data_IF_186768516783
#
_entry.id   IF_186768516783
#
_cell.length_a   1.000
_cell.length_b   1.000
_cell.length_c   1.000
_cell.angle_alpha   90.00
_cell.angle_beta   90.00
_cell.angle_gamma   90.00
#
_symmetry.space_group_name_H-M   'P 1'
#
loop_
_entity.id
_entity.type
_entity.pdbx_description
1 polymer ?
#
# COMPACT_ATOMS: atom_id res chain seq x y z
N UNK A 1 3.42 29.80 -61.33
CA UNK A 1 3.64 29.05 -59.90
C UNK A 1 2.87 29.72 -59.13
N UNK A 2 1.47 29.23 -58.69
CA UNK A 2 0.60 29.51 -57.67
C UNK A 2 0.07 28.34 -56.89
N UNK A 3 1.00 28.05 -56.02
CA UNK A 3 0.40 26.82 -54.79
C UNK A 3 -0.84 27.23 -54.49
N UNK A 4 -1.95 26.90 -54.91
CA UNK A 4 -3.39 26.82 -53.93
C UNK A 4 -2.99 25.91 -52.99
N UNK A 5 -3.27 26.73 -51.78
CA UNK A 5 -3.51 25.97 -50.37
C UNK A 5 -4.96 25.64 -50.76
N UNK A 6 -5.42 24.62 -50.75
CA UNK A 6 -6.95 23.97 -50.84
C UNK A 6 -6.88 23.91 -49.66
N UNK A 7 -8.46 25.01 -49.26
CA UNK A 7 -9.09 25.16 -48.18
C UNK A 7 -9.76 23.56 -47.64
N UNK A 8 -8.59 23.60 -46.18
CA UNK A 8 -9.17 22.43 -45.19
C UNK A 8 -10.39 22.23 -45.28
N UNK A 9 -11.18 21.07 -46.35
CA UNK A 9 -12.59 21.36 -46.13
C UNK A 9 -12.44 20.41 -45.04
N UNK A 10 -13.21 20.74 -43.91
CA UNK A 10 -13.64 19.53 -42.37
C UNK A 10 -14.96 18.73 -42.70
N UNK A 11 -15.45 19.16 -44.08
CA UNK A 11 -16.61 17.87 -45.00
C UNK A 11 -16.07 16.72 -44.81
N UNK A 12 -14.82 16.75 -45.01
CA UNK A 12 -13.69 15.09 -45.07
C UNK A 12 -14.09 14.68 -44.70
N UNK A 13 -14.17 14.78 -43.33
CA UNK A 13 -14.47 14.43 -42.07
C UNK A 13 -15.11 13.38 -41.71
N UNK A 14 -15.10 11.84 -41.96
CA UNK A 14 -15.92 10.90 -41.86
C UNK A 14 -17.09 10.93 -40.48
N UNK A 15 -18.31 10.21 -40.50
CA UNK A 15 -19.08 10.15 -39.25
C UNK A 15 -18.53 8.97 -38.54
N UNK A 16 -19.10 8.81 -37.31
CA UNK A 16 -18.58 8.07 -36.15
C UNK A 16 -18.92 6.63 -36.82
N UNK A 17 -20.23 6.12 -37.35
CA UNK A 17 -20.71 5.18 -37.83
C UNK A 17 -20.10 4.69 -38.53
N UNK A 18 -19.54 5.20 -40.07
CA UNK A 18 -18.61 4.81 -41.04
C UNK A 18 -17.42 4.14 -40.53
N UNK A 19 -16.60 4.98 -39.63
CA UNK A 19 -15.41 4.36 -38.94
C UNK A 19 -15.96 3.37 -38.16
N UNK A 20 -17.10 3.33 -37.33
CA UNK A 20 -16.92 1.91 -36.67
C UNK A 20 -17.58 1.13 -37.47
N UNK A 21 -18.03 0.99 -38.26
CA UNK A 21 -18.24 -0.01 -39.39
C UNK A 21 -17.21 -0.47 -40.33
N UNK A 22 -16.21 0.29 -40.51
CA UNK A 22 -14.72 0.27 -41.50
C UNK A 22 -13.84 -0.44 -39.82
N UNK A 23 -13.68 -0.09 -38.84
CA UNK A 23 -13.33 -0.73 -37.27
C UNK A 23 -13.70 -2.40 -37.36
N UNK A 24 -14.87 -2.57 -37.32
CA UNK A 24 -15.73 -3.72 -37.32
C UNK A 24 -15.92 -4.40 -35.99
N UNK A 25 -15.93 -6.03 -35.66
CA UNK A 25 -16.59 -6.34 -34.40
C UNK A 25 -14.25 -5.83 -33.72
N UNK A 26 -15.04 -5.62 -32.57
CA UNK A 26 -14.06 -5.69 -31.51
C UNK A 26 -14.74 -6.44 -29.88
N UNK A 27 -13.30 -6.73 -29.30
CA UNK A 27 -13.79 -7.45 -27.93
C UNK A 27 -13.70 -6.18 -26.88
N UNK A 28 -14.03 -4.93 -27.12
CA UNK A 28 -14.23 -4.10 -26.32
C UNK A 28 -15.79 -2.77 -26.70
N UNK A 29 -16.45 -2.99 -25.24
CA UNK A 29 -17.50 -2.26 -25.37
C UNK A 29 -17.86 -1.55 -26.15
N UNK A 30 -18.60 -1.71 -27.37
CA UNK A 30 -19.43 -0.32 -28.35
C UNK A 30 -19.33 1.02 -27.32
N UNK A 31 -19.69 1.29 -26.66
CA UNK A 31 -19.39 2.73 -26.09
C UNK A 31 -18.23 3.11 -26.02
N UNK A 32 -16.97 2.23 -25.83
CA UNK A 32 -15.49 2.86 -25.26
C UNK A 32 -15.26 2.64 -26.86
N UNK A 33 -15.35 2.07 -27.92
CA UNK A 33 -14.93 2.40 -29.28
C UNK A 33 -15.74 3.36 -29.73
N UNK A 34 -16.70 4.05 -29.24
CA UNK A 34 -17.32 5.04 -29.47
C UNK A 34 -16.44 6.21 -29.27
N UNK A 35 -16.58 6.22 -27.92
CA UNK A 35 -16.18 7.10 -27.42
C UNK A 35 -14.41 7.72 -27.91
N UNK A 36 -13.53 6.45 -28.22
CA UNK A 36 -11.91 6.73 -29.17
C UNK A 36 -12.07 7.02 -30.33
N UNK A 37 -13.22 6.37 -31.13
CA UNK A 37 -13.28 7.14 -32.31
C UNK A 37 -13.51 9.08 -32.53
N UNK A 38 -14.82 8.84 -31.23
CA UNK A 38 -14.87 10.94 -31.23
C UNK A 38 -13.76 11.61 -30.77
N UNK A 39 -13.25 11.04 -29.93
CA UNK A 39 -11.65 11.73 -29.53
C UNK A 39 -10.36 12.02 -30.48
N UNK A 40 -10.41 10.86 -31.21
CA UNK A 40 -9.47 10.71 -32.33
C UNK A 40 -9.49 12.00 -33.31
N UNK A 41 -11.38 11.74 -33.57
CA UNK A 41 -11.45 12.95 -34.68
C UNK A 41 -11.59 14.30 -34.13
N UNK A 42 -11.92 14.18 -32.85
CA UNK A 42 -11.52 15.61 -32.56
C UNK A 42 -10.61 15.83 -32.58
N UNK A 43 -9.81 15.32 -31.93
CA UNK A 43 -8.26 15.50 -32.71
C UNK A 43 -7.76 16.07 -34.06
N UNK A 44 -7.95 15.10 -34.70
CA UNK A 44 -8.05 15.87 -36.50
C UNK A 44 -8.84 16.59 -36.40
N UNK A 45 -9.95 17.32 -36.39
CA UNK A 45 -10.56 18.29 -36.24
C UNK A 45 -10.04 19.72 -35.90
N UNK A 46 -9.32 19.39 -34.67
CA UNK A 46 -8.29 20.83 -34.27
C UNK A 46 -7.22 21.03 -35.02
N UNK A 47 -6.53 19.55 -36.11
CA UNK A 47 -5.64 19.54 -36.59
C UNK A 47 -5.92 20.50 -37.64
N UNK A 48 -4.73 21.00 -38.73
CA UNK A 48 -4.78 21.43 -39.78
C UNK A 48 -4.72 20.85 -41.02
N UNK A 49 -4.79 19.34 -41.30
CA UNK A 49 -4.75 18.46 -42.62
C UNK A 49 -5.89 17.37 -41.43
N UNK A 50 -6.58 17.22 -42.87
CA UNK A 50 -7.49 16.14 -42.31
C UNK A 50 -7.13 14.98 -43.57
N UNK A 51 -6.22 13.53 -42.60
CA UNK A 51 -6.07 12.38 -43.87
C UNK A 51 -7.32 11.80 -43.97
N UNK A 52 -6.68 10.92 -45.03
CA UNK A 52 -8.14 10.24 -46.09
C UNK A 52 -8.86 9.21 -44.66
N UNK A 53 -9.54 8.50 -45.42
CA UNK A 53 -10.25 7.48 -44.84
C UNK A 53 -9.72 6.34 -44.18
N UNK A 54 -9.00 5.72 -45.25
CA UNK A 54 -8.31 4.77 -44.49
C UNK A 54 -7.00 5.04 -43.46
N UNK A 55 -6.20 6.21 -43.48
CA UNK A 55 -5.63 6.27 -42.48
C UNK A 55 -6.29 7.06 -41.26
N UNK A 56 -7.75 7.72 -41.50
CA UNK A 56 -8.74 7.64 -40.38
C UNK A 56 -8.90 6.64 -39.31
N UNK A 57 -9.06 5.11 -40.10
CA UNK A 57 -9.21 4.00 -39.56
C UNK A 57 -8.62 3.45 -38.76
N UNK A 58 -7.06 3.47 -39.64
CA UNK A 58 -5.60 2.93 -39.46
C UNK A 58 -5.29 4.09 -37.78
N UNK A 59 -5.05 4.95 -37.55
CA UNK A 59 -5.54 5.72 -36.19
C UNK A 59 -6.26 5.22 -35.44
N UNK A 60 -7.35 5.10 -35.48
CA UNK A 60 -8.37 4.83 -34.83
C UNK A 60 -8.74 3.41 -34.63
N UNK A 61 -7.72 2.59 -35.21
CA UNK A 61 -7.52 1.21 -34.69
C UNK A 61 -6.39 1.18 -34.49
N UNK A 62 -5.31 1.70 -34.29
CA UNK A 62 -4.22 1.76 -33.48
C UNK A 62 -4.44 2.14 -31.85
N UNK A 63 -5.65 3.42 -31.66
CA UNK A 63 -6.22 3.63 -30.72
C UNK A 63 -6.94 2.85 -29.74
N UNK A 64 -7.53 1.90 -30.55
CA UNK A 64 -8.28 1.20 -29.99
C UNK A 64 -7.72 0.02 -29.08
N UNK A 65 -6.19 -0.49 -30.08
CA UNK A 65 -5.18 -1.48 -29.46
C UNK A 65 -4.54 -0.97 -28.18
N UNK A 66 -4.49 0.26 -28.30
CA UNK A 66 -3.92 1.21 -27.18
C UNK A 66 -4.62 0.88 -26.39
N UNK A 67 -5.66 1.02 -26.07
CA UNK A 67 -6.86 1.15 -25.21
C UNK A 67 -6.84 -0.65 -24.48
N UNK A 68 -6.87 -1.65 -25.71
CA UNK A 68 -6.76 -2.91 -25.31
C UNK A 68 -5.64 -3.21 -24.65
N UNK A 69 -4.25 -2.69 -24.83
CA UNK A 69 -3.58 -2.91 -24.13
C UNK A 69 -3.47 -2.11 -22.95
N UNK A 70 -3.89 -1.17 -22.91
CA UNK A 70 -3.96 -0.89 -21.11
C UNK A 70 -5.52 -1.39 -20.63
N UNK A 71 -6.08 -2.37 -20.48
CA UNK A 71 -6.65 -3.62 -19.48
C UNK A 71 -5.48 -4.47 -18.98
N UNK A 72 -5.65 -4.42 -17.46
CA UNK A 72 -4.94 -5.72 -17.35
C UNK A 72 -4.88 -6.88 -17.53
N UNK A 73 -3.66 -7.79 -17.67
CA UNK A 73 -3.69 -8.50 -18.39
C UNK A 73 -2.26 -9.70 -17.89
N UNK A 74 -2.46 -10.76 -17.78
CA UNK A 74 -0.94 -11.33 -17.59
C UNK A 74 0.16 -11.05 -18.20
N UNK A 75 1.04 -11.00 -17.36
CA UNK A 75 2.55 -10.85 -18.28
C UNK A 75 3.59 -11.69 -18.02
N UNK A 76 4.62 -12.35 -19.07
CA UNK A 76 5.59 -12.69 -18.64
C UNK A 76 6.89 -12.63 -17.77
N UNK A 77 7.25 -12.61 -17.06
CA UNK A 77 8.63 -11.70 -16.07
C UNK A 77 9.60 -12.21 -16.31
N UNK A 78 10.22 -11.35 -17.59
CA UNK A 78 11.24 -12.06 -17.90
C UNK A 78 12.19 -11.48 -17.38
N UNK A 79 12.54 -10.59 -16.22
CA UNK A 79 13.63 -9.63 -15.33
C UNK A 79 14.29 -10.02 -14.02
N UNK A 80 13.97 -11.66 -13.84
CA UNK A 80 14.24 -12.35 -12.53
C UNK A 80 13.97 -11.24 -11.07
N UNK A 81 13.37 -10.37 -11.07
CA UNK A 81 12.91 -9.52 -9.70
C UNK A 81 11.56 -10.47 -9.33
N UNK A 82 11.34 -11.53 -8.41
CA UNK A 82 10.38 -11.79 -7.58
C UNK A 82 9.75 -11.19 -7.41
N UNK A 83 9.80 -10.01 -6.18
CA UNK A 83 8.85 -9.02 -5.74
C UNK A 83 8.79 -7.92 -6.44
N UNK A 84 7.92 -7.82 -7.83
CA UNK A 84 8.43 -6.81 -8.44
C UNK A 84 6.71 -5.91 -8.12
N UNK A 85 6.92 -4.36 -8.03
CA UNK A 85 5.99 -3.52 -7.49
C UNK A 85 5.25 -3.42 -8.74
N UNK A 86 5.80 -3.18 -9.73
CA UNK A 86 5.11 -3.10 -10.99
C UNK A 86 4.29 -3.62 -11.76
N UNK A 87 4.19 -5.57 -11.12
CA UNK A 87 3.94 -6.57 -12.09
C UNK A 87 2.63 -7.19 -11.10
N UNK A 88 2.16 -6.41 -9.63
CA UNK A 88 1.69 -6.71 -8.42
C UNK A 88 2.06 -7.38 -7.44
N UNK A 89 3.52 -7.21 -7.38
CA UNK A 89 4.25 -8.30 -6.02
C UNK A 89 4.32 -9.43 -6.58
N UNK A 90 3.75 -10.16 -5.25
CA UNK A 90 3.88 -11.76 -5.24
C UNK A 90 2.29 -12.34 -5.85
N UNK A 91 2.40 -13.06 -6.82
CA UNK A 91 1.73 -14.19 -7.25
C UNK A 91 0.88 -14.77 -5.99
N UNK A 92 -0.47 -15.06 -7.08
CA UNK A 92 -1.18 -16.06 -5.53
C UNK A 92 -0.68 -17.07 -6.06
N UNK A 93 -0.34 -18.30 -4.79
CA UNK A 93 -0.60 -19.57 -5.17
C UNK A 93 -1.85 -20.46 -5.73
N UNK A 94 -1.69 -21.39 -6.37
CA UNK A 94 -3.10 -22.08 -7.11
C UNK A 94 -4.25 -22.19 -6.08
N UNK A 95 -3.82 -22.90 -4.75
CA UNK A 95 -4.62 -23.37 -3.73
C UNK A 95 -5.39 -21.96 -3.11
N UNK A 96 -4.78 -20.83 -3.18
CA UNK A 96 -5.67 -19.36 -2.62
C UNK A 96 -5.93 -18.70 -3.42
N UNK A 97 -5.76 -19.02 -4.94
CA UNK A 97 -6.67 -18.39 -5.99
C UNK A 97 -8.20 -19.46 -6.27
N UNK A 98 -7.85 -20.60 -6.16
CA UNK A 98 -9.09 -21.27 -5.91
C UNK A 98 -9.95 -21.36 -4.41
N UNK A 99 -9.27 -20.99 -3.21
CA UNK A 99 -10.06 -20.47 -1.93
C UNK A 99 -11.06 -19.81 -2.66
N UNK A 100 -10.05 -18.11 -3.15
CA UNK A 100 -10.76 -17.15 -3.27
C UNK A 100 -12.01 -17.08 -4.42
N UNK A 101 -12.00 -17.80 -5.39
CA UNK A 101 -12.88 -18.32 -6.21
C UNK A 101 -14.10 -18.71 -5.54
N UNK A 102 -14.00 -19.74 -4.76
CA UNK A 102 -14.94 -20.38 -4.36
C UNK A 102 -15.83 -19.94 -2.82
N UNK A 103 -14.66 -18.70 -2.44
CA UNK A 103 -15.75 -17.74 -1.13
C UNK A 103 -16.30 -17.10 -2.32
N UNK A 104 -15.59 -16.14 -2.93
CA UNK A 104 -15.88 -15.53 -4.11
C UNK A 104 -17.39 -15.16 -4.64
N UNK A 105 -17.53 -16.82 -5.32
CA UNK A 105 -18.87 -17.12 -6.31
C UNK A 105 -20.10 -16.85 -5.07
N UNK A 106 -20.32 -16.76 -4.32
CA UNK A 106 -21.32 -16.89 -3.60
C UNK A 106 -21.84 -15.89 -2.12
N UNK A 107 -22.66 -15.91 -1.25
CA UNK A 107 -22.46 -15.79 -0.05
C UNK A 107 -21.71 -15.99 0.96
N UNK A 108 -20.81 -15.27 2.12
CA UNK A 108 -20.32 -16.52 2.89
C UNK A 108 -20.60 -15.91 4.93
N UNK A 109 -20.03 -16.74 5.24
CA UNK A 109 -20.38 -15.97 6.94
C UNK A 109 -19.21 -14.66 7.14
N UNK A 110 -18.74 -14.01 6.05
CA UNK A 110 -17.96 -12.79 6.32
C UNK A 110 -18.05 -11.44 7.45
N UNK A 111 -19.32 -11.29 8.15
CA UNK A 111 -19.58 -11.05 9.41
C UNK A 111 -21.11 -11.79 10.15
N UNK A 112 -21.05 -13.10 9.95
CA UNK A 112 -21.95 -13.85 10.11
C UNK A 112 -21.25 -14.91 11.30
N UNK A 113 -21.64 -14.83 12.33
CA UNK A 113 -21.57 -16.11 13.47
C UNK A 113 -22.29 -17.45 13.07
N UNK A 114 -21.50 -18.49 12.75
CA UNK A 114 -22.86 -19.26 12.49
C UNK A 114 -23.12 -20.04 13.73
N UNK A 115 -22.42 -19.82 14.76
CA UNK A 115 -23.12 -20.85 16.04
C UNK A 115 -24.13 -20.30 17.04
N UNK A 116 -23.86 -18.51 16.95
CA UNK A 116 -24.77 -17.61 17.12
C UNK A 116 -25.90 -17.12 16.83
N UNK A 117 -25.64 -17.43 14.97
CA UNK A 117 -26.82 -16.80 14.27
C UNK A 117 -27.22 -15.25 14.42
N UNK A 118 -25.74 -14.80 14.45
CA UNK A 118 -25.94 -12.86 15.03
C UNK A 118 -24.91 -12.55 13.96
N UNK A 119 -24.35 -11.14 13.40
CA UNK A 119 -23.85 -10.59 13.41
C UNK A 119 -22.17 -10.97 13.49
N UNK A 120 -21.47 -11.63 13.66
CA UNK A 120 -20.26 -11.55 13.86
C UNK A 120 -19.16 -10.64 13.60
N UNK A 121 -17.43 -11.15 14.21
CA UNK A 121 -16.78 -10.53 13.69
C UNK A 121 -15.94 -10.99 12.01
N UNK A 122 -15.30 -9.87 11.15
CA UNK A 122 -14.91 -10.36 9.94
C UNK A 122 -13.55 -10.85 9.80
N UNK A 123 -12.70 -10.51 11.12
CA UNK A 123 -11.54 -11.13 11.41
C UNK A 123 -11.06 -12.02 11.98
N UNK A 124 -11.95 -12.37 12.93
CA UNK A 124 -11.88 -13.45 14.03
C UNK A 124 -10.94 -14.51 14.29
N UNK A 125 -11.09 -15.23 12.81
CA UNK A 125 -10.43 -16.47 12.38
C UNK A 125 -9.05 -15.87 12.45
N UNK A 126 -8.97 -15.10 11.21
CA UNK A 126 -7.07 -14.71 10.72
C UNK A 126 -6.58 -13.59 11.65
N UNK A 127 -6.99 -13.21 12.59
CA UNK A 127 -6.48 -12.28 13.86
C UNK A 127 -6.25 -13.74 14.61
N UNK A 128 -6.93 -14.08 15.05
CA UNK A 128 -6.58 -15.08 16.37
C UNK A 128 -5.35 -16.02 15.34
N UNK A 129 -5.20 -16.40 14.21
CA UNK A 129 -3.89 -17.50 13.46
C UNK A 129 -2.50 -16.58 13.57
N UNK A 130 -2.81 -15.43 12.94
CA UNK A 130 -1.58 -14.18 12.94
C UNK A 130 -1.61 -13.84 14.31
N UNK A 131 -2.10 -13.67 15.57
CA UNK A 131 -1.54 -13.82 17.12
C UNK A 131 -0.27 -14.97 17.35
N UNK A 132 -0.99 -15.98 17.27
CA UNK A 132 -0.74 -17.41 17.14
C UNK A 132 0.63 -17.38 16.59
N UNK A 133 0.56 -17.27 15.26
CA UNK A 133 1.87 -17.39 14.17
C UNK A 133 2.91 -16.50 14.76
N UNK A 134 2.73 -15.49 15.47
CA UNK A 134 3.13 -13.99 16.04
C UNK A 134 3.75 -14.34 17.71
N UNK A 135 3.62 -14.95 17.91
CA UNK A 135 3.79 -14.85 19.58
C UNK A 135 2.99 -13.94 20.20
N UNK A 136 2.16 -13.37 19.20
CA UNK A 136 1.61 -11.32 20.36
C UNK A 136 0.01 -11.65 21.14
N UNK A 137 -0.12 -11.46 21.69
CA UNK A 137 -1.17 -11.01 22.62
C UNK A 137 -2.36 -11.18 21.87
N UNK A 138 -2.19 -10.25 20.25
CA UNK A 138 -3.55 -9.80 19.82
C UNK A 138 -2.52 -9.36 18.25
N UNK A 139 -3.28 -9.82 17.12
CA UNK A 139 -3.29 -9.04 15.81
C UNK A 139 -4.59 -8.48 15.12
N UNK A 140 -4.26 -7.74 14.18
CA UNK A 140 -5.39 -7.20 13.61
C UNK A 140 -4.95 -7.03 11.67
N UNK A 141 -6.05 -7.18 10.91
CA UNK A 141 -5.50 -6.92 9.40
C UNK A 141 -6.44 -5.56 9.13
N UNK A 142 -5.33 -4.72 8.34
CA UNK A 142 -5.94 -3.90 7.25
C UNK A 142 -5.58 -3.88 6.24
N UNK A 143 -5.83 -2.40 5.47
CA UNK A 143 -5.61 -2.60 3.98
C UNK A 143 -4.66 -3.25 3.49
N UNK A 144 -3.31 -2.30 4.35
CA UNK A 144 -2.21 -2.36 3.83
C UNK A 144 -0.81 -1.64 5.02
N UNK A 145 0.11 -2.31 4.95
CA UNK A 145 1.09 -1.42 6.03
C UNK A 145 0.90 -0.37 6.17
N UNK A 146 0.68 0.74 5.34
CA UNK A 146 0.88 2.15 4.88
C UNK A 146 -0.53 2.47 6.03
N UNK A 147 -1.78 1.88 5.73
CA UNK A 147 -2.67 2.00 6.69
C UNK A 147 -2.37 1.73 8.18
N UNK A 148 -1.94 0.48 8.57
CA UNK A 148 -1.67 0.28 9.44
C UNK A 148 -0.86 1.65 10.33
N UNK A 149 0.04 1.92 9.94
CA UNK A 149 0.80 3.02 10.29
C UNK A 149 0.32 4.08 10.26
N UNK A 150 -0.82 4.87 9.75
CA UNK A 150 -1.32 5.61 10.02
C UNK A 150 -2.44 5.77 11.12
N UNK A 151 -2.99 4.29 11.68
CA UNK A 151 -3.57 3.91 12.74
C UNK A 151 -3.10 3.91 13.73
N UNK A 152 -1.67 3.27 13.63
CA UNK A 152 -0.96 3.28 14.92
C UNK A 152 -0.23 4.55 15.77
N UNK A 153 0.11 5.25 14.35
CA UNK A 153 0.33 6.50 14.94
C UNK A 153 -1.05 7.48 15.77
N UNK A 154 -1.77 7.59 14.73
CA UNK A 154 -2.77 8.36 15.31
C UNK A 154 -3.58 7.68 16.52
N UNK A 155 -3.36 6.26 16.95
CA UNK A 155 -3.78 5.87 17.91
C UNK A 155 -2.89 6.02 19.16
N UNK A 156 -1.50 6.08 19.43
CA UNK A 156 -0.70 6.43 20.21
C UNK A 156 -0.68 8.57 20.35
N UNK A 157 -1.06 8.98 19.20
CA UNK A 157 -0.52 10.55 19.31
C UNK A 157 -1.83 11.25 19.47
N UNK A 158 -2.94 10.85 20.20
CA UNK A 158 -4.36 11.02 20.49
C UNK A 158 -3.50 12.22 21.63
N UNK A 159 -2.72 11.88 22.66
CA UNK A 159 -2.66 13.23 23.67
C UNK A 159 -1.15 13.43 23.76
N UNK A 160 -0.66 12.94 22.75
CA UNK A 160 1.28 13.38 23.03
C UNK A 160 1.16 13.73 21.22
N UNK A 161 2.05 14.34 20.90
CA UNK A 161 2.11 14.75 19.45
C UNK A 161 3.61 14.13 18.52
N UNK A 162 4.60 13.60 19.61
CA UNK A 162 5.81 13.99 19.43
C UNK A 162 6.43 12.08 18.65
N UNK A 163 6.55 11.57 17.26
CA UNK A 163 7.39 10.10 16.75
C UNK A 163 8.62 10.59 16.77
N UNK A 164 9.47 10.10 17.45
CA UNK A 164 10.98 9.59 17.19
C UNK A 164 11.43 8.48 16.46
N UNK A 165 12.01 9.17 15.71
CA UNK A 165 12.43 8.04 14.40
C UNK A 165 13.73 8.22 14.09
N UNK A 166 14.99 7.76 13.55
CA UNK A 166 15.88 8.30 13.06
C UNK A 166 15.59 8.74 11.45
N UNK A 167 17.13 9.73 11.40
CA UNK A 167 16.82 10.56 9.95
C UNK A 167 17.14 9.14 8.53
N UNK A 168 17.80 8.26 9.24
CA UNK A 168 18.29 7.29 7.97
C UNK A 168 16.79 6.29 8.03
N UNK A 169 16.13 6.49 8.65
CA UNK A 169 14.54 5.27 8.36
C UNK A 169 13.62 5.91 7.73
N UNK A 170 13.50 7.60 7.33
CA UNK A 170 12.72 8.30 6.16
C UNK A 170 12.62 8.13 4.95
N UNK A 171 11.93 6.93 4.88
CA UNK A 171 12.12 5.93 3.27
C UNK A 171 10.84 7.11 2.53
N UNK A 172 11.00 6.95 1.08
CA UNK A 172 10.32 6.92 0.44
C UNK A 172 10.35 5.33 -0.53
N UNK A 173 8.91 4.60 -0.56
CA UNK A 173 9.00 3.64 -1.07
C UNK A 173 7.49 3.71 -2.28
N UNK A 174 8.23 2.60 -3.19
CA UNK A 174 7.15 2.81 -4.44
C UNK A 174 6.85 4.47 -4.95
N UNK A 175 5.91 4.54 -5.99
CA UNK A 175 5.90 5.91 -6.48
C UNK A 175 5.05 7.16 -6.49
N UNK A 176 5.90 7.17 -4.32
CA UNK A 176 5.09 8.57 -4.12
C UNK A 176 4.86 8.45 -2.51
N UNK A 177 5.21 7.19 -1.84
CA UNK A 177 4.92 7.10 -0.30
C UNK A 177 5.85 7.49 0.67
N UNK A 178 6.29 8.52 1.48
CA UNK A 178 6.77 9.07 2.10
C UNK A 178 6.70 8.85 3.41
N UNK A 179 7.46 7.97 4.24
CA UNK A 179 7.28 8.27 5.76
C UNK A 179 6.88 9.25 6.52
N UNK A 180 7.50 10.32 6.21
CA UNK A 180 7.41 11.64 6.88
C UNK A 180 6.07 12.43 6.50
N UNK A 181 6.02 12.31 5.49
CA UNK A 181 4.27 12.49 4.85
C UNK A 181 3.42 12.52 5.80
N UNK A 182 3.22 10.64 5.83
CA UNK A 182 1.90 10.09 6.23
C UNK A 182 2.17 10.08 7.91
N UNK A 183 3.48 10.10 8.11
CA UNK A 183 2.91 10.56 10.19
C UNK A 183 2.33 12.16 10.03
N UNK A 184 3.02 12.82 9.21
CA UNK A 184 2.74 14.36 9.62
C UNK A 184 1.04 14.40 9.31
N UNK A 185 0.61 13.63 8.03
CA UNK A 185 -0.92 13.38 7.78
C UNK A 185 -2.07 13.25 8.60
N UNK A 186 -1.25 12.01 9.99
CA UNK A 186 -1.95 12.31 11.34
C UNK A 186 -2.13 13.23 12.16
N UNK A 187 -1.55 14.19 11.87
CA UNK A 187 -1.21 15.43 12.95
C UNK A 187 -0.45 15.47 14.16
N UNK A 188 0.74 14.34 13.58
CA UNK A 188 1.96 13.90 14.55
C UNK A 188 2.96 14.30 13.89
N UNK A 189 3.97 15.47 15.10
CA UNK A 189 4.86 15.92 15.14
C UNK A 189 6.21 14.84 15.05
N UNK A 190 7.02 15.11 13.51
CA UNK A 190 8.19 14.13 13.39
C UNK A 190 8.94 14.67 14.21
N UNK A 191 10.02 14.13 14.85
CA UNK A 191 11.09 14.07 16.08
C UNK A 191 12.29 13.18 15.42
N UNK A 192 12.77 13.84 14.39
CA UNK A 192 13.91 13.10 13.82
C UNK A 192 14.74 13.17 14.76
N UNK A 193 15.86 11.98 14.54
CA UNK A 193 16.86 11.55 15.37
C UNK A 193 18.47 11.34 14.49
N UNK A 194 19.53 11.62 15.32
CA UNK A 194 20.80 10.77 14.53
C UNK A 194 20.51 11.55 13.20
N UNK A 195 21.72 11.21 12.46
CA UNK A 195 21.80 11.33 10.92
C UNK A 195 21.66 10.08 10.22
N UNK A 196 21.65 10.89 8.37
CA UNK A 196 21.15 9.87 7.64
C UNK A 196 21.88 8.35 7.67
N UNK A 197 22.92 7.93 7.86
CA UNK A 197 24.02 7.25 7.94
C UNK A 197 23.87 6.36 9.07
N UNK A 198 24.26 7.27 10.63
CA UNK A 198 24.50 6.89 12.03
C UNK A 198 23.45 7.58 12.56
N UNK A 199 23.20 6.65 13.52
CA UNK A 199 22.03 6.67 14.95
C UNK A 199 22.30 6.21 16.16
N UNK A 200 23.07 6.71 16.60
CA UNK A 200 22.53 5.75 18.22
C UNK A 200 21.38 5.86 19.62
N UNK A 201 21.67 5.21 20.36
CA UNK A 201 20.91 4.86 21.50
C UNK A 201 20.46 5.91 21.78
N UNK A 202 21.99 7.08 22.18
CA UNK A 202 22.00 8.24 22.96
C UNK A 202 20.99 9.06 21.36
N UNK A 203 21.05 9.24 20.86
CA UNK A 203 20.31 10.50 20.22
C UNK A 203 18.39 9.51 20.04
N UNK A 204 18.13 8.39 20.18
CA UNK A 204 16.96 8.42 20.72
C UNK A 204 16.50 8.81 22.33
N UNK A 205 17.59 8.43 23.30
CA UNK A 205 17.16 8.54 24.44
C UNK A 205 16.98 10.34 25.00
N UNK A 206 17.94 11.42 24.03
CA UNK A 206 18.06 12.50 24.16
C UNK A 206 16.89 13.44 23.84
N UNK A 207 16.24 12.04 22.64
CA UNK A 207 14.72 12.96 22.08
C UNK A 207 13.63 12.86 22.84
N UNK A 208 13.62 11.46 23.94
CA UNK A 208 12.56 11.52 24.64
C UNK A 208 11.81 12.52 25.51
N UNK A 209 10.75 13.05 25.14
CA UNK A 209 10.55 14.11 26.52
C UNK A 209 9.09 14.09 26.91
N UNK A 210 7.87 15.16 27.38
CA UNK A 210 7.18 15.25 27.68
C UNK A 210 6.29 14.80 26.91
N UNK A 211 6.55 15.08 26.08
CA UNK A 211 5.29 15.52 24.55
C UNK A 211 5.46 14.17 23.63
N UNK A 212 6.43 13.25 24.32
CA UNK A 212 6.70 11.78 22.78
C UNK A 212 5.83 11.03 23.49
N UNK A 213 5.64 10.99 21.96
CA UNK A 213 4.42 10.08 22.23
C UNK A 213 4.40 8.22 21.80
N UNK A 214 5.51 8.05 21.02
CA UNK A 214 5.67 7.08 20.44
C UNK A 214 7.41 7.17 20.02
N UNK A 215 8.58 6.08 19.86
CA UNK A 215 9.11 5.35 19.32
C UNK A 215 9.16 4.51 17.83
N UNK A 216 9.77 4.74 16.40
CA UNK A 216 9.12 4.26 15.42
C UNK A 216 10.56 3.93 15.29
N UNK A 217 10.41 2.84 14.75
CA UNK A 217 11.88 2.00 13.80
C UNK A 217 10.86 1.76 12.40
N UNK A 218 11.52 2.22 11.67
CA UNK A 218 11.25 1.98 10.05
C UNK A 218 12.25 0.63 9.20
N UNK A 219 11.98 -0.26 8.63
CA UNK A 219 12.47 -0.90 8.21
C UNK A 219 13.20 -0.50 6.46
N UNK A 220 14.28 -0.56 6.32
CA UNK A 220 14.50 -0.04 4.67
C UNK A 220 15.12 -1.57 4.06
N UNK A 221 13.51 -0.99 3.43
CA UNK A 221 12.67 -2.64 2.60
C UNK A 221 13.43 -2.49 1.15
N UNK A 222 13.61 -1.47 0.22
CA UNK A 222 14.03 -1.17 -0.70
C UNK A 222 15.30 -0.88 -1.39
N UNK A 223 16.00 -0.03 -0.29
CA UNK A 223 17.60 0.06 -0.27
C UNK A 223 18.37 -0.45 1.44
N UNK A 224 19.80 -0.65 0.86
CA UNK A 224 20.12 -0.63 2.17
C UNK A 224 21.80 0.50 2.25
N UNK A 225 22.52 0.61 2.89
CA UNK A 225 23.50 1.99 3.42
C UNK A 225 24.87 0.90 3.51
N UNK A 226 25.68 0.91 2.73
CA UNK A 226 27.14 0.51 3.05
C UNK A 226 28.09 1.47 3.27
N UNK A 227 28.96 1.06 4.06
CA UNK A 227 30.35 2.02 4.64
C UNK A 227 30.12 2.43 6.05
N UNK A 228 30.32 3.48 6.71
CA UNK A 228 29.72 4.30 7.89
C UNK A 228 28.36 4.76 8.41
N UNK A 229 27.98 2.98 8.56
CA UNK A 229 26.24 3.07 8.78
C UNK A 229 26.32 2.37 10.21
N UNK A 230 25.35 3.18 10.76
CA UNK A 230 25.23 2.53 12.46
C UNK A 230 23.62 2.49 12.73
N UNK A 231 22.92 1.83 12.63
CA UNK A 231 21.75 1.58 13.74
C UNK A 231 21.49 0.67 14.89
N UNK A 232 21.11 1.14 16.21
CA UNK A 232 20.83 0.64 17.28
C UNK A 232 19.76 -0.99 16.73
N UNK A 233 19.65 -1.69 17.67
CA UNK A 233 18.74 -2.83 17.52
C UNK A 233 17.87 -2.48 17.55
N UNK A 234 16.50 -3.16 17.48
CA UNK A 234 15.06 -3.26 17.77
C UNK A 234 15.12 -4.33 19.29
N UNK A 235 16.24 -4.43 19.92
CA UNK A 235 16.28 -4.95 20.93
C UNK A 235 16.88 -3.90 22.09
N UNK A 236 17.70 -3.16 21.55
CA UNK A 236 18.09 -2.02 22.47
C UNK A 236 17.04 -0.70 22.40
N UNK A 237 16.29 -0.26 21.32
CA UNK A 237 15.57 0.51 21.30
C UNK A 237 14.31 0.17 22.22
N UNK A 238 13.62 -1.06 22.58
CA UNK A 238 12.81 -1.43 23.34
C UNK A 238 13.08 -1.57 24.83
N UNK A 239 14.46 -1.96 24.99
CA UNK A 239 14.99 -1.89 26.30
C UNK A 239 14.85 -0.45 26.81
N UNK A 240 15.14 0.36 25.57
CA UNK A 240 15.35 2.25 26.16
C UNK A 240 13.91 2.43 26.31
N UNK A 241 12.82 2.06 25.32
CA UNK A 241 11.24 2.17 25.11
C UNK A 241 10.96 2.33 26.54
N UNK A 242 10.98 0.72 26.93
CA UNK A 242 10.70 0.17 28.64
C UNK A 242 10.84 1.08 29.80
N UNK A 243 11.94 1.16 29.71
CA UNK A 243 12.64 1.82 30.82
C UNK A 243 12.38 3.20 30.83
N UNK A 244 12.16 4.25 29.67
CA UNK A 244 11.11 5.69 29.43
C UNK A 244 9.98 5.27 29.55
N UNK A 245 9.16 4.31 29.74
CA UNK A 245 7.52 4.06 29.78
C UNK A 245 7.25 5.13 28.42
N UNK A 246 7.75 4.33 27.18
CA UNK A 246 7.11 5.01 25.82
C UNK A 246 6.88 3.74 24.77
N UNK A 247 5.94 3.75 24.00
CA UNK A 247 5.34 2.97 23.48
C UNK A 247 6.51 2.82 22.00
N UNK A 248 6.91 1.67 21.75
CA UNK A 248 7.82 1.52 20.75
C UNK A 248 7.27 0.49 19.65
N UNK A 249 7.11 0.90 18.32
CA UNK A 249 6.60 0.52 17.28
C UNK A 249 7.75 0.11 16.26
N UNK A 250 7.61 -0.79 15.40
CA UNK A 250 8.38 -1.00 14.23
C UNK A 250 7.83 -1.40 12.97
N UNK A 251 7.97 -1.52 12.45
CA UNK A 251 7.67 -1.20 10.99
C UNK A 251 8.30 -2.42 9.89
N UNK A 252 7.52 -3.39 10.10
CA UNK A 252 8.77 -4.18 8.92
C UNK A 252 7.36 -4.66 7.46
N UNK A 253 7.80 -3.59 6.61
CA UNK A 253 7.08 -3.79 5.09
C UNK A 253 8.15 -4.94 4.60
N UNK A 254 9.00 -6.03 5.11
CA UNK A 254 9.37 -6.69 4.65
C UNK A 254 9.23 -8.70 4.69
N UNK A 255 8.65 -9.16 3.89
CA UNK A 255 8.72 -10.64 3.84
C UNK A 255 9.14 -11.56 4.61
N UNK A 256 9.40 -11.19 5.64
CA UNK A 256 10.24 -12.25 6.64
C UNK A 256 9.47 -13.39 6.41
N UNK A 257 9.97 -14.78 6.50
CA UNK A 257 9.34 -16.00 6.97
C UNK A 257 9.34 -15.77 8.39
N UNK A 258 8.36 -16.51 9.01
CA UNK A 258 7.90 -16.09 10.01
C UNK A 258 8.66 -17.76 10.71
N UNK A 259 10.25 -17.54 10.86
CA UNK A 259 11.09 -18.60 11.96
C UNK A 259 10.41 -18.33 13.38
N UNK A 260 9.80 -19.61 13.64
CA UNK A 260 9.67 -19.19 15.48
C UNK A 260 11.12 -19.20 15.92
N UNK A 261 11.39 -18.02 16.41
CA UNK A 261 12.70 -17.63 17.13
C UNK A 261 12.45 -18.27 18.64
N UNK A 262 13.70 -19.31 18.75
CA UNK A 262 13.44 -20.31 20.39
C UNK A 262 13.49 -19.36 21.04
N UNK A 263 13.99 -18.57 20.99
CA UNK A 263 14.54 -17.60 22.30
C UNK A 263 14.24 -16.12 22.44
N UNK A 264 13.57 -15.85 21.71
CA UNK A 264 12.59 -14.81 21.95
C UNK A 264 11.73 -14.62 21.14
N UNK A 265 10.40 -14.34 22.15
CA UNK A 265 8.87 -14.29 21.50
C UNK A 265 8.21 -13.28 21.05
N UNK A 266 9.03 -12.75 20.06
CA UNK A 266 8.91 -11.76 18.69
C UNK A 266 9.06 -12.92 17.06
N UNK A 267 8.13 -12.82 16.93
CA UNK A 267 7.82 -12.79 15.30
C UNK A 267 6.86 -11.83 14.78
N UNK A 268 7.65 -11.14 14.10
CA UNK A 268 7.00 -9.81 13.68
C UNK A 268 6.76 -9.95 11.94
N UNK A 269 5.41 -9.79 11.61
CA UNK A 269 5.07 -9.73 10.17
C UNK A 269 3.22 -9.37 10.20
N UNK A 270 3.19 -8.31 9.89
CA UNK A 270 2.58 -7.08 9.59
C UNK A 270 2.07 -6.45 11.32
N UNK A 271 2.70 -5.22 11.95
CA UNK A 271 2.14 -4.34 12.74
C UNK A 271 1.67 -5.55 14.44
N UNK A 272 2.89 -5.97 14.75
CA UNK A 272 1.99 -6.64 15.72
C UNK A 272 2.53 -5.41 17.46
N UNK A 273 1.31 -4.73 17.77
CA UNK A 273 1.44 -3.93 18.47
C UNK A 273 1.41 -4.96 20.01
N UNK A 274 2.72 -4.64 20.71
CA UNK A 274 2.47 -5.16 22.18
C UNK A 274 2.24 -3.81 22.81
N UNK A 275 0.97 -4.10 23.84
CA UNK A 275 0.62 -3.13 24.74
C UNK A 275 1.08 -3.50 26.46
N UNK A 276 1.86 -3.46 26.81
CA UNK A 276 2.80 -3.52 27.98
C UNK A 276 1.56 -2.83 29.08
N UNK A 277 0.47 -3.33 29.27
CA UNK A 277 -0.51 -2.44 30.53
C UNK A 277 -0.22 -3.28 31.57
N UNK A 278 0.91 -2.50 32.73
CA UNK A 278 1.34 -3.24 33.73
C UNK A 278 0.11 -3.32 34.85
N UNK A 279 -0.42 -4.51 35.27
CA UNK A 279 -1.51 -4.76 36.03
C UNK A 279 -0.87 -3.59 37.35
N UNK A 280 -1.66 -2.60 37.86
CA UNK A 280 -1.72 -2.63 38.96
C UNK A 280 -2.02 -3.25 40.24
N UNK A 281 -1.23 -3.36 40.90
CA UNK A 281 -1.58 -4.07 42.30
C UNK A 281 -2.32 -3.51 43.26
N UNK A 282 -3.20 -3.58 43.04
CA UNK A 282 -4.22 -2.93 44.82
C UNK A 282 -5.08 -4.14 44.61
N UNK A 283 -5.20 -5.13 45.54
CA UNK A 283 -5.47 -5.37 47.00
C UNK A 283 -6.87 -5.09 47.04
N UNK A 284 -7.13 -6.46 47.34
CA UNK A 284 -8.51 -6.49 48.17
C UNK A 284 -9.31 -5.52 49.64
N UNK A 285 -10.56 -5.97 49.00
CA UNK A 285 -11.60 -5.93 50.35
C UNK A 285 -13.08 -6.14 49.48
N UNK A 286 -13.51 -6.77 50.54
CA UNK A 286 -15.01 -7.45 50.54
C UNK A 286 -16.09 -6.29 50.74
N UNK A 287 -17.68 -7.04 50.07
CA UNK A 287 -17.92 -6.56 51.17
C UNK A 287 -19.47 -5.33 50.95
N UNK A 288 -20.45 -5.64 50.50
CA UNK A 288 -21.78 -5.43 51.12
C UNK A 288 -22.94 -4.50 50.03
N UNK A 289 -23.64 -4.56 49.22
CA UNK A 289 -25.10 -4.41 48.40
C UNK A 289 -25.07 -4.46 47.35
#
# INVERSE_FOLDING_TARGET
>A
MHDRVKPITRRQIPAVGRILEAVGRCDLPRPVVVDAIRRKLSRIRAAREVPDFESIVTLVRHSIDDLRTSKLQPIINGTGIVIHTNFGRVPLASEAVYAANGIGSGYSNLEYDLAAGERGRRGGYIENALALLCGAEAATVVNNCAAALVLIVRHFTGTKTDVVISRGELVQIGGGFRIGEIIETTGAKLREVGATNKTTLGDYAGAIGPNTAMILKVHRSNFFMSGFVESPSSKEISALARKKRVPFVEDHCRQKAIDRCPETGTAVSGAALRQALSRRTTGDSRSSL
#
